data_IF_880604043257
#
_entry.id   IF_880604043257
#
_cell.length_a   1.000
_cell.length_b   1.000
_cell.length_c   1.000
_cell.angle_alpha   90.00
_cell.angle_beta   90.00
_cell.angle_gamma   90.00
#
_symmetry.space_group_name_H-M   'P 1'
#
loop_
_entity.id
_entity.type
_entity.pdbx_description
1 polymer ?
#
# COMPACT_ATOMS: atom_id res chain seq x y z
N UNK A 1 5.26 27.18 -15.93
CA UNK A 1 6.64 26.40 -16.47
C UNK A 1 6.69 25.54 -14.63
N UNK A 2 7.18 24.28 -15.28
CA UNK A 2 7.95 23.72 -14.09
C UNK A 2 9.18 23.64 -13.33
N UNK A 3 9.24 24.09 -12.26
CA UNK A 3 10.57 24.60 -12.07
C UNK A 3 11.94 23.57 -12.18
N UNK A 4 12.99 24.04 -12.43
CA UNK A 4 14.09 23.65 -12.42
C UNK A 4 14.27 22.28 -11.23
N UNK A 5 14.28 22.25 -10.33
CA UNK A 5 13.94 20.93 -9.31
C UNK A 5 12.88 20.14 -9.85
N UNK A 6 11.66 20.13 -10.13
CA UNK A 6 10.68 19.32 -11.03
C UNK A 6 10.90 18.50 -12.07
N UNK A 7 12.18 18.98 -12.78
CA UNK A 7 12.92 18.83 -13.84
C UNK A 7 13.75 18.02 -13.90
N UNK A 8 14.67 18.19 -12.65
CA UNK A 8 15.69 17.42 -12.28
C UNK A 8 15.15 15.92 -11.41
N UNK A 9 14.15 16.27 -11.03
CA UNK A 9 13.64 15.15 -10.25
C UNK A 9 12.80 14.24 -11.21
N UNK A 10 12.44 14.59 -12.18
CA UNK A 10 11.81 13.60 -13.38
C UNK A 10 12.73 13.16 -13.81
N UNK A 11 13.53 13.35 -14.45
CA UNK A 11 15.10 13.36 -14.63
C UNK A 11 15.66 11.71 -13.86
N UNK A 12 16.38 12.44 -12.71
CA UNK A 12 16.14 11.22 -11.54
C UNK A 12 15.57 10.01 -11.28
N UNK A 13 14.41 10.21 -11.66
CA UNK A 13 13.73 9.21 -11.27
C UNK A 13 13.19 8.29 -12.57
N UNK A 14 13.86 9.03 -13.90
CA UNK A 14 13.43 8.22 -15.20
C UNK A 14 14.54 7.39 -15.65
N UNK A 15 15.88 7.94 -14.46
CA UNK A 15 17.05 6.87 -14.82
C UNK A 15 17.20 6.05 -13.02
N UNK A 16 16.35 6.12 -12.79
CA UNK A 16 16.03 4.45 -11.68
C UNK A 16 15.42 3.29 -12.30
N UNK A 17 16.30 2.25 -11.54
CA UNK A 17 15.95 0.74 -11.83
C UNK A 17 14.49 0.83 -11.58
N UNK A 18 13.63 -0.19 -12.61
CA UNK A 18 12.82 -0.55 -12.93
C UNK A 18 12.01 -1.35 -11.49
N UNK A 19 12.96 -1.22 -10.90
CA UNK A 19 12.47 -2.79 -9.71
C UNK A 19 12.17 -1.38 -8.63
N UNK A 20 12.33 -0.36 -8.46
CA UNK A 20 11.83 0.56 -8.25
C UNK A 20 10.27 1.33 -8.16
N UNK A 21 10.23 0.79 -9.14
CA UNK A 21 8.74 1.03 -9.61
C UNK A 21 7.40 0.01 -9.82
N UNK A 22 7.96 -1.32 -9.26
CA UNK A 22 7.62 -1.83 -10.31
C UNK A 22 6.31 -2.42 -8.85
N UNK A 23 5.00 -2.60 -8.94
CA UNK A 23 4.17 -2.54 -8.50
C UNK A 23 4.09 -4.20 -8.06
N UNK A 24 4.03 -4.41 -6.27
CA UNK A 24 4.08 -6.06 -5.68
C UNK A 24 2.26 -5.42 -5.34
N UNK A 25 2.36 -7.00 -5.14
CA UNK A 25 0.72 -7.32 -4.66
C UNK A 25 1.26 -7.30 -3.10
N UNK A 26 -0.22 -6.77 -1.90
CA UNK A 26 0.13 -6.95 -0.34
C UNK A 26 0.72 -8.38 -0.51
N UNK A 27 0.47 -9.20 -0.48
CA UNK A 27 0.47 -10.74 -0.58
C UNK A 27 2.25 -11.08 -0.89
N UNK A 28 2.74 -10.41 -1.79
CA UNK A 28 3.94 -10.85 -1.99
C UNK A 28 5.24 -9.60 -0.99
N UNK A 29 4.56 -8.72 -0.38
CA UNK A 29 5.73 -8.10 0.97
C UNK A 29 5.99 -9.27 1.60
N UNK A 30 7.35 -8.85 2.13
CA UNK A 30 7.67 -9.39 3.89
C UNK A 30 6.85 -8.94 4.78
N UNK A 31 7.12 -9.57 6.20
CA UNK A 31 7.10 -9.26 7.50
C UNK A 31 7.44 -7.86 7.47
N UNK A 32 6.90 -7.06 7.73
CA UNK A 32 7.54 -5.36 8.33
C UNK A 32 7.84 -4.75 7.04
N UNK A 33 7.58 -4.87 5.89
CA UNK A 33 7.93 -4.18 4.34
C UNK A 33 6.99 -2.93 5.41
N UNK A 34 7.49 -1.45 4.55
CA UNK A 34 6.66 -0.57 4.24
C UNK A 34 6.29 -0.36 3.45
N UNK A 35 5.10 -0.07 2.98
CA UNK A 35 4.25 0.15 1.61
C UNK A 35 3.36 1.22 1.73
N UNK A 36 3.20 2.00 0.13
CA UNK A 36 1.74 2.55 -0.43
C UNK A 36 1.34 1.80 -0.89
N UNK A 37 -0.18 1.86 -0.45
CA UNK A 37 -1.18 0.61 -1.01
C UNK A 37 -1.60 1.51 -2.53
N UNK A 38 -1.88 0.99 -3.55
CA UNK A 38 -2.58 1.35 -4.82
C UNK A 38 -4.28 0.71 -4.72
N UNK A 39 -5.17 1.59 -3.92
CA UNK A 39 -6.44 1.13 -4.56
C UNK A 39 -7.12 1.23 -5.48
N UNK A 40 -8.02 0.18 -6.14
CA UNK A 40 -8.40 0.27 -7.39
C UNK A 40 -10.14 0.57 -7.35
N UNK A 41 -10.24 1.57 -7.84
CA UNK A 41 -11.92 2.31 -8.31
C UNK A 41 -13.03 1.59 -7.86
N UNK A 42 -13.27 2.25 -6.67
CA UNK A 42 -14.86 1.13 -5.64
C UNK A 42 -14.23 1.02 -4.33
N UNK A 43 -12.67 1.20 -4.05
CA UNK A 43 -12.66 0.74 -2.39
C UNK A 43 -13.39 1.72 -1.82
N UNK A 44 -13.51 2.50 -1.88
CA UNK A 44 -13.70 4.11 -1.29
C UNK A 44 -13.99 4.12 0.16
N UNK A 45 -14.70 2.21 0.92
CA UNK A 45 -15.46 2.47 1.87
C UNK A 45 -14.24 1.98 3.47
N UNK A 46 -13.12 2.10 3.41
CA UNK A 46 -12.56 1.81 4.22
C UNK A 46 -11.17 2.53 4.47
N UNK A 47 -10.45 2.35 3.47
CA UNK A 47 -8.65 2.85 2.94
C UNK A 47 -8.55 3.83 2.66
N UNK A 48 -9.22 4.94 2.45
CA UNK A 48 -9.35 6.01 1.87
C UNK A 48 -8.76 6.73 0.56
N UNK A 49 -8.16 6.07 -0.25
CA UNK A 49 -7.74 6.47 -1.13
C UNK A 49 -6.63 7.22 -1.12
N UNK A 50 -6.13 7.58 -2.07
CA UNK A 50 -4.92 8.55 -2.07
C UNK A 50 -4.89 9.88 -1.23
N UNK A 51 -6.41 9.92 -1.06
CA UNK A 51 -6.89 11.23 -0.02
C UNK A 51 -6.31 10.86 1.23
N UNK A 52 -5.37 11.51 1.52
CA UNK A 52 -4.49 11.12 2.48
C UNK A 52 -3.38 11.05 2.59
N UNK A 53 -2.45 11.68 2.39
CA UNK A 53 -0.96 11.75 1.89
C UNK A 53 -0.32 11.32 3.40
N UNK A 54 -1.23 10.44 4.54
CA UNK A 54 -0.31 9.64 5.04
C UNK A 54 -0.54 7.91 5.38
N UNK A 55 -1.30 7.27 4.25
CA UNK A 55 -0.98 5.87 4.47
C UNK A 55 -0.27 5.29 4.16
N UNK A 56 1.59 5.46 4.30
CA UNK A 56 2.28 4.97 4.62
C UNK A 56 1.75 3.26 5.74
N UNK A 57 2.16 2.05 5.14
CA UNK A 57 1.57 1.01 6.08
C UNK A 57 2.46 0.09 6.51
N UNK A 58 2.73 -0.56 7.13
CA UNK A 58 3.50 -1.51 7.59
C UNK A 58 3.06 -3.00 7.33
N UNK A 59 3.15 -3.79 6.91
CA UNK A 59 2.82 -5.22 6.74
C UNK A 59 2.94 -6.03 8.23
N UNK A 60 1.95 -6.97 8.65
CA UNK A 60 2.02 -7.48 10.10
C UNK A 60 1.79 -9.22 10.18
N UNK A 61 2.32 -9.64 10.97
CA UNK A 61 2.12 -11.13 10.63
C UNK A 61 0.80 -11.72 10.63
N UNK A 62 0.16 -10.57 11.23
CA UNK A 62 -1.20 -11.39 11.34
C UNK A 62 -1.77 -11.31 9.92
N UNK A 63 -2.17 -13.12 9.95
CA UNK A 63 -3.51 -13.66 8.53
C UNK A 63 -4.57 -13.23 9.23
N UNK A 64 -5.70 -12.52 7.98
CA UNK A 64 -7.08 -12.66 8.76
C UNK A 64 -7.69 -13.33 8.04
N UNK A 65 -7.81 -15.22 8.92
CA UNK A 65 -8.33 -15.96 8.89
C UNK A 65 -9.86 -15.99 9.06
N UNK A 66 -10.52 -15.11 10.00
CA UNK A 66 -11.61 -15.40 10.76
C UNK A 66 -12.83 -13.99 10.38
N UNK A 67 -14.17 -14.86 10.02
CA UNK A 67 -15.14 -13.95 9.81
C UNK A 67 -15.57 -13.16 11.05
N UNK A 68 -15.18 -11.88 11.08
CA UNK A 68 -15.75 -11.17 11.77
C UNK A 68 -17.26 -10.73 11.46
N UNK A 69 -18.24 -10.83 12.17
CA UNK A 69 -19.67 -10.56 12.22
C UNK A 69 -19.71 -9.24 11.17
N UNK A 70 -20.01 -9.10 9.92
CA UNK A 70 -20.50 -8.14 9.29
C UNK A 70 -19.39 -7.95 8.23
N UNK A 71 -17.87 -8.73 8.13
CA UNK A 71 -17.09 -9.17 7.12
C UNK A 71 -16.92 -10.34 6.92
N UNK A 72 -18.11 -10.87 5.41
CA UNK A 72 -17.38 -12.26 5.11
C UNK A 72 -16.28 -12.16 4.03
N UNK A 73 -14.82 -11.46 4.69
CA UNK A 73 -13.53 -11.90 3.59
C UNK A 73 -14.22 -12.57 2.57
N UNK A 74 -14.39 -12.79 1.33
CA UNK A 74 -14.65 -14.13 0.20
C UNK A 74 -13.28 -13.97 -0.53
N UNK A 75 -12.26 -13.70 0.10
CA UNK A 75 -10.71 -13.70 -0.40
C UNK A 75 -9.62 -13.78 0.55
N UNK A 76 -8.64 -14.41 0.59
CA UNK A 76 -7.60 -13.87 1.28
C UNK A 76 -7.26 -12.52 1.22
N UNK A 77 -7.06 -12.23 2.67
CA UNK A 77 -6.49 -11.15 3.74
C UNK A 77 -5.22 -11.01 4.61
N UNK A 78 -4.70 -10.02 4.79
CA UNK A 78 -3.55 -9.80 5.59
C UNK A 78 -3.53 -8.43 6.67
N UNK A 79 -2.88 -8.23 7.21
CA UNK A 79 -3.16 -6.68 8.07
C UNK A 79 -2.08 -6.12 8.22
N UNK A 80 -2.43 -4.58 8.33
CA UNK A 80 -1.31 -3.96 8.05
C UNK A 80 -1.41 -2.52 9.19
N UNK A 81 -0.17 -1.87 9.68
CA UNK A 81 -0.87 -0.78 10.13
C UNK A 81 -0.35 0.47 9.88
N UNK A 82 -1.18 1.45 9.97
CA UNK A 82 -0.60 2.85 9.36
C UNK A 82 0.72 3.05 10.46
N UNK A 83 1.35 3.53 9.66
CA UNK A 83 2.82 3.88 10.25
C UNK A 83 3.00 5.47 11.48
N UNK A 84 1.97 6.01 10.86
CA UNK A 84 2.28 7.38 11.84
C UNK A 84 0.83 6.91 12.74
N UNK A 85 -0.62 6.34 12.43
CA UNK A 85 -1.32 6.66 13.75
C UNK A 85 -1.25 5.24 14.24
N UNK A 86 -1.15 3.77 14.20
CA UNK A 86 -0.80 2.64 14.61
C UNK A 86 -2.34 2.07 14.41
N UNK A 87 -2.94 2.30 13.74
CA UNK A 87 -4.68 1.94 13.43
C UNK A 87 -4.39 0.74 12.37
N UNK A 88 -5.08 -0.75 12.68
CA UNK A 88 -5.05 -1.69 12.02
C UNK A 88 -5.40 -1.68 10.50
N UNK A 89 -5.31 -2.01 9.78
CA UNK A 89 -6.45 -2.20 8.82
C UNK A 89 -6.02 -3.62 7.70
N UNK A 90 -7.15 -4.09 7.15
CA UNK A 90 -6.97 -5.61 6.29
C UNK A 90 -6.92 -5.54 5.02
N UNK A 91 -5.96 -5.95 4.24
CA UNK A 91 -5.61 -5.66 2.56
C UNK A 91 -6.08 -7.18 1.99
N UNK A 92 -6.49 -7.33 0.88
CA UNK A 92 -6.54 -8.11 0.59
C UNK A 92 -5.00 -8.78 -0.40
N UNK A 93 -4.71 -9.75 -0.67
CA UNK A 93 -3.51 -10.28 -0.51
C UNK A 93 -3.12 -9.95 -1.80
N UNK A 94 -4.29 -9.73 -3.15
CA UNK A 94 -4.07 -9.21 -4.54
C UNK A 94 -4.06 -7.52 -4.75
N UNK A 95 -4.49 -6.75 -3.59
CA UNK A 95 -4.01 -5.52 -3.90
C UNK A 95 -2.79 -5.33 -4.22
N UNK A 96 -2.89 -4.37 -5.17
CA UNK A 96 -1.45 -3.63 -5.60
C UNK A 96 -0.83 -2.45 -4.82
N UNK A 97 0.63 -2.51 -4.59
CA UNK A 97 0.97 -1.93 -3.29
C UNK A 97 2.94 -1.52 -3.90
N UNK A 98 2.95 -0.37 -3.59
CA UNK A 98 4.58 0.05 -3.95
C UNK A 98 4.86 -0.24 -2.45
N UNK A 99 5.97 -1.43 -2.40
CA UNK A 99 7.01 -1.69 -1.42
C UNK A 99 8.15 0.25 -1.19
N UNK A 100 8.42 0.43 -0.02
CA UNK A 100 9.26 1.93 0.58
C UNK A 100 10.22 1.17 0.92
N UNK A 101 11.36 1.38 0.43
CA UNK A 101 12.76 0.76 0.41
C UNK A 101 13.30 1.48 1.49
#
# INVERSE_FOLDING_TARGET
>A
MASDSAVRLKESWAAMPAEFFEPLTFGELEKYDRFICLPSPGDNHGHGGFRGTEYVFVKTEQIVTEVTPGLSYGIPHGRARNFFRGVPSDFPHSMFVIRIL
#
